data_IF_951288049201
#
_entry.id   IF_951288049201
#
_cell.length_a   1.000
_cell.length_b   1.000
_cell.length_c   1.000
_cell.angle_alpha   90.00
_cell.angle_beta   90.00
_cell.angle_gamma   90.00
#
_symmetry.space_group_name_H-M   'P 1'
#
loop_
_entity.id
_entity.type
_entity.pdbx_description
1 polymer ?
#
# COMPACT_ATOMS: atom_id res chain seq x y z
N UNK A 1 8.78 19.98 -8.12
CA UNK A 1 9.83 19.18 -8.23
C UNK A 1 9.95 18.33 -9.09
N UNK A 2 9.98 17.83 -10.59
CA UNK A 2 9.71 17.08 -11.13
C UNK A 2 10.60 15.86 -11.28
N UNK A 3 10.35 14.93 -10.66
CA UNK A 3 10.77 13.40 -10.61
C UNK A 3 11.31 13.10 -12.37
N UNK A 4 12.81 14.06 -12.22
CA UNK A 4 13.33 13.59 -13.34
C UNK A 4 13.74 11.95 -13.79
N UNK A 5 12.31 11.26 -14.17
CA UNK A 5 12.70 9.78 -14.64
C UNK A 5 13.24 9.14 -15.22
N UNK A 6 14.60 8.58 -14.54
CA UNK A 6 15.40 7.83 -15.36
C UNK A 6 14.94 6.68 -15.73
N UNK A 7 14.24 6.69 -17.33
CA UNK A 7 14.25 5.88 -17.51
C UNK A 7 14.51 4.52 -18.02
N UNK A 8 14.16 3.18 -17.72
CA UNK A 8 15.00 2.23 -17.96
C UNK A 8 14.23 1.68 -18.99
N UNK A 9 15.76 1.25 -20.14
CA UNK A 9 14.60 0.07 -21.40
C UNK A 9 14.80 -1.52 -20.53
N UNK A 10 14.14 -1.70 -20.81
CA UNK A 10 13.41 -2.80 -19.85
C UNK A 10 13.14 -3.72 -21.66
N UNK A 11 13.35 -4.92 -21.49
CA UNK A 11 13.04 -6.13 -22.90
C UNK A 11 11.78 -7.38 -21.73
N UNK A 12 10.94 -7.28 -22.68
CA UNK A 12 9.91 -8.15 -21.87
C UNK A 12 9.04 -9.01 -22.79
N UNK A 13 9.08 -10.43 -22.22
CA UNK A 13 8.60 -11.52 -23.07
C UNK A 13 6.85 -11.90 -23.16
N UNK A 14 6.52 -11.21 -23.96
CA UNK A 14 5.22 -11.19 -23.95
C UNK A 14 4.83 -12.10 -25.19
N UNK A 15 3.52 -12.85 -24.95
CA UNK A 15 2.57 -13.78 -25.69
C UNK A 15 2.05 -12.75 -27.11
N UNK A 16 2.44 -13.46 -28.59
CA UNK A 16 2.19 -12.24 -29.38
C UNK A 16 0.89 -11.95 -29.79
N UNK A 17 0.03 -12.51 -29.08
CA UNK A 17 -1.46 -12.41 -29.04
C UNK A 17 -1.77 -10.79 -28.44
N UNK A 18 -1.16 -11.34 -27.15
CA UNK A 18 -1.58 -10.05 -26.36
C UNK A 18 -0.08 -8.91 -26.74
N UNK A 19 0.89 -9.14 -27.44
CA UNK A 19 1.36 -7.91 -28.10
C UNK A 19 0.83 -7.15 -28.72
N UNK A 20 -0.34 -8.03 -29.67
CA UNK A 20 -1.28 -7.51 -30.85
C UNK A 20 -2.75 -6.68 -30.56
N UNK A 21 -2.37 -7.00 -29.15
CA UNK A 21 -4.07 -6.41 -28.68
C UNK A 21 -3.55 -5.24 -27.94
N UNK A 22 -2.49 -5.49 -27.14
CA UNK A 22 -1.61 -4.23 -26.52
C UNK A 22 -1.36 -2.97 -27.94
N UNK A 23 -0.98 -3.32 -28.86
CA UNK A 23 -0.80 -2.46 -29.83
C UNK A 23 -2.10 -2.04 -30.26
N UNK A 24 -3.29 -2.82 -30.83
CA UNK A 24 -4.54 -1.96 -31.25
C UNK A 24 -5.15 -1.28 -30.22
N UNK A 25 -5.13 -1.58 -28.93
CA UNK A 25 -5.50 -0.61 -27.50
C UNK A 25 -4.84 0.63 -27.86
N UNK A 26 -3.66 0.47 -27.16
CA UNK A 26 -2.79 1.58 -27.41
C UNK A 26 -2.97 2.46 -28.76
N UNK A 27 -3.27 2.22 -30.08
CA UNK A 27 -3.71 3.11 -31.25
C UNK A 27 -5.03 3.53 -31.59
N UNK A 28 -5.83 2.73 -30.32
CA UNK A 28 -7.22 3.55 -30.57
C UNK A 28 -7.58 4.79 -29.92
N UNK A 29 -6.89 4.45 -28.79
CA UNK A 29 -6.30 5.43 -27.65
C UNK A 29 -5.60 6.69 -28.38
N UNK A 30 -4.79 6.58 -29.23
CA UNK A 30 -3.59 7.81 -29.72
C UNK A 30 -2.50 7.79 -29.20
N UNK A 31 -2.48 6.64 -28.59
CA UNK A 31 -1.15 7.01 -27.50
C UNK A 31 -0.32 5.60 -27.63
N UNK A 32 1.27 5.86 -27.16
CA UNK A 32 2.37 4.30 -27.84
C UNK A 32 1.80 3.37 -26.64
N UNK A 33 2.39 2.25 -27.54
CA UNK A 33 2.54 1.26 -26.69
C UNK A 33 3.09 1.20 -25.35
N UNK A 34 4.49 1.78 -25.21
CA UNK A 34 4.87 1.83 -24.03
C UNK A 34 4.26 3.12 -22.94
N UNK A 35 3.31 3.83 -23.02
CA UNK A 35 2.85 4.23 -22.55
C UNK A 35 1.72 3.75 -22.04
N UNK A 36 0.85 3.20 -22.72
CA UNK A 36 -0.01 1.98 -22.17
C UNK A 36 0.09 0.99 -21.46
N UNK A 37 1.63 0.42 -21.77
CA UNK A 37 2.02 -0.37 -20.66
C UNK A 37 2.40 0.39 -19.38
N UNK A 38 2.84 1.26 -19.37
CA UNK A 38 3.48 2.02 -18.42
C UNK A 38 2.19 2.61 -17.60
N UNK A 39 1.04 2.41 -18.07
CA UNK A 39 -0.09 3.10 -17.43
C UNK A 39 -0.47 2.18 -16.84
N UNK A 40 -0.88 0.73 -17.33
CA UNK A 40 -1.40 -0.34 -16.83
C UNK A 40 -0.69 -1.12 -15.88
N UNK A 41 0.64 -0.74 -15.50
CA UNK A 41 1.51 -1.35 -14.58
C UNK A 41 1.35 -0.54 -13.77
N UNK A 42 1.31 1.07 -13.63
CA UNK A 42 1.01 1.56 -12.93
C UNK A 42 -0.41 1.41 -11.95
N UNK A 43 -0.75 1.40 -12.54
CA UNK A 43 -2.69 1.08 -12.49
C UNK A 43 -3.15 -0.36 -11.30
N UNK A 44 -1.96 -1.49 -11.83
CA UNK A 44 -1.86 -2.64 -11.18
C UNK A 44 -1.28 -2.37 -10.01
N UNK A 45 -0.28 -1.60 -10.09
CA UNK A 45 0.56 -1.42 -8.36
C UNK A 45 -0.36 -0.61 -7.74
N UNK A 46 -1.43 0.39 -8.14
CA UNK A 46 -2.05 1.25 -7.45
C UNK A 46 -3.22 0.05 -6.85
N UNK A 47 -3.82 -0.51 -7.80
CA UNK A 47 -4.55 -1.59 -7.53
C UNK A 47 -3.83 -2.75 -6.17
N UNK A 48 -2.90 -3.54 -6.54
CA UNK A 48 -2.57 -4.25 -5.22
C UNK A 48 -1.84 -3.45 -4.44
N UNK A 49 -1.83 -2.07 -3.46
CA UNK A 49 -1.24 -1.62 -2.83
C UNK A 49 -2.64 -0.69 -2.13
N UNK A 50 -3.92 -0.85 -2.52
CA UNK A 50 -4.96 -0.65 -2.09
C UNK A 50 -5.48 -1.79 -1.54
N UNK A 51 -5.71 -3.33 -2.10
CA UNK A 51 -6.04 -4.65 -1.89
C UNK A 51 -5.17 -5.04 -0.31
N UNK A 52 -3.86 -4.31 -0.28
CA UNK A 52 -3.25 -4.61 1.20
C UNK A 52 -4.59 -4.52 2.20
N UNK A 53 -4.83 -5.15 3.34
CA UNK A 53 -5.44 -5.00 4.00
C UNK A 53 -5.07 -3.72 4.74
N UNK A 54 -6.10 -2.40 5.09
CA UNK A 54 -5.50 -1.63 5.47
C UNK A 54 -4.61 -1.82 7.01
N UNK A 55 -3.66 -1.49 7.56
CA UNK A 55 -2.71 -1.76 8.56
C UNK A 55 -4.05 -1.01 9.66
N UNK A 56 -4.84 -1.81 10.20
CA UNK A 56 -5.62 -1.80 10.96
C UNK A 56 -4.73 -1.40 12.16
N UNK A 57 -4.72 -0.15 12.91
CA UNK A 57 -3.86 0.14 14.01
C UNK A 57 -4.64 -1.10 15.34
N UNK A 58 -4.11 -1.74 16.10
CA UNK A 58 -4.65 -2.38 16.99
C UNK A 58 -5.66 -1.40 17.78
N UNK A 59 -6.53 -1.77 18.01
CA UNK A 59 -7.61 -0.84 18.99
C UNK A 59 -7.75 -1.92 20.16
N UNK A 60 -7.16 -1.12 21.10
CA UNK A 60 -7.46 -1.94 22.22
C UNK A 60 -8.58 -1.42 22.85
N UNK A 61 -10.08 -2.11 23.11
CA UNK A 61 -11.37 -1.81 23.22
C UNK A 61 -11.41 -2.57 24.94
N UNK A 62 -11.29 -1.60 25.83
CA UNK A 62 -11.57 -1.88 27.58
C UNK A 62 -13.02 -2.59 27.77
N UNK A 63 -12.98 -3.61 28.75
CA UNK A 63 -13.88 -4.44 28.47
C UNK A 63 -14.45 -4.02 30.29
N UNK A 64 -13.64 -3.35 30.92
CA UNK A 64 -14.07 -2.90 32.29
C UNK A 64 -14.42 -1.93 32.51
N UNK A 65 -14.79 -1.47 33.94
CA UNK A 65 -15.39 0.14 34.18
C UNK A 65 -13.92 0.79 33.99
N UNK A 66 -13.94 2.04 33.53
CA UNK A 66 -12.41 3.05 34.02
C UNK A 66 -12.17 3.54 32.49
N UNK A 67 -12.67 3.03 31.20
CA UNK A 67 -12.00 3.18 30.32
C UNK A 67 -10.50 3.25 30.08
N UNK A 68 -9.70 3.70 28.82
CA UNK A 68 -8.64 3.71 28.61
C UNK A 68 -7.87 4.87 29.82
N UNK A 69 -6.82 4.22 30.22
CA UNK A 69 -5.93 5.05 30.87
C UNK A 69 -4.36 5.87 30.00
N UNK A 70 -4.95 7.15 29.46
CA UNK A 70 -3.11 7.17 28.59
C UNK A 70 -2.21 7.56 29.44
N UNK A 71 -0.86 7.24 28.78
CA UNK A 71 -0.04 7.68 29.49
C UNK A 71 0.56 6.40 30.43
N UNK A 72 0.40 5.08 29.90
CA UNK A 72 -0.01 3.70 30.94
C UNK A 72 0.96 2.78 30.10
N UNK A 73 2.44 2.77 29.99
CA UNK A 73 2.93 1.54 29.37
C UNK A 73 2.74 0.03 29.68
N UNK A 74 2.30 -0.67 28.67
CA UNK A 74 1.79 -2.20 28.90
C UNK A 74 2.83 -3.20 29.01
N UNK A 75 4.17 -3.22 28.24
CA UNK A 75 5.18 -3.57 28.26
C UNK A 75 6.33 -3.31 29.71
N UNK A 76 6.00 -2.33 30.44
CA UNK A 76 6.63 -2.27 31.49
C UNK A 76 5.81 -2.23 32.64
N UNK A 77 6.39 -3.80 32.97
CA UNK A 77 5.22 -4.08 34.25
C UNK A 77 5.34 -3.65 35.39
N UNK A 78 7.02 -3.49 35.85
CA UNK A 78 7.00 -2.26 37.16
C UNK A 78 5.66 -0.92 37.48
N UNK A 79 6.15 -0.26 36.31
CA UNK A 79 5.27 0.82 35.87
C UNK A 79 4.03 0.55 36.35
N UNK A 80 3.44 -0.17 35.67
CA UNK A 80 1.90 -0.40 35.37
C UNK A 80 1.99 -0.77 36.48
N UNK A 81 2.20 -2.03 37.58
CA UNK A 81 1.96 -2.52 39.03
C UNK A 81 1.77 -1.12 39.51
N UNK A 82 2.66 -0.34 39.98
CA UNK A 82 2.92 1.27 40.59
C UNK A 82 1.48 1.69 40.55
N UNK A 83 0.92 1.81 39.23
CA UNK A 83 -0.66 2.73 38.62
C UNK A 83 -1.34 1.69 39.45
N UNK A 84 -1.30 0.57 39.42
CA UNK A 84 -2.57 -0.41 39.80
C UNK A 84 -2.76 -0.44 41.19
N UNK A 85 -1.79 -0.40 42.13
CA UNK A 85 -1.53 -0.30 43.51
C UNK A 85 -1.63 0.82 44.09
N UNK A 86 -1.76 2.33 43.36
CA UNK A 86 -1.76 3.29 43.74
C UNK A 86 -0.82 4.42 44.19
N UNK A 87 0.42 3.58 44.34
CA UNK A 87 2.09 3.93 44.78
C UNK A 87 2.38 5.05 44.17
#
# INVERSE_FOLDING_TARGET
>A
MADMVMCVRTTLILPDALYREVKSTAAASGETMTSFVEEALRDALRRHASDAPARVDFVVVPTGSGGLQPGVELDDGAALLDVMEGR
#
